data_IF_597081515919
#
_entry.id   IF_597081515919
#
_cell.length_a   1.000
_cell.length_b   1.000
_cell.length_c   1.000
_cell.angle_alpha   90.00
_cell.angle_beta   90.00
_cell.angle_gamma   90.00
#
_symmetry.space_group_name_H-M   'P 1'
#
loop_
_entity.id
_entity.type
_entity.pdbx_description
1 polymer ?
#
# COMPACT_ATOMS: atom_id res chain seq x y z
N UNK A 1 -5.27 31.51 14.60
CA UNK A 1 -5.35 32.72 14.48
C UNK A 1 -5.78 33.36 13.00
N UNK A 2 -7.01 34.28 13.02
CA UNK A 2 -6.97 35.08 11.98
C UNK A 2 -6.62 34.77 10.37
N UNK A 3 -7.31 35.13 9.51
CA UNK A 3 -8.96 36.06 8.86
C UNK A 3 -8.85 35.42 7.16
N UNK A 4 -9.89 35.29 6.55
CA UNK A 4 -10.41 36.59 5.59
C UNK A 4 -12.18 36.54 5.60
N UNK A 5 -12.52 37.67 5.18
CA UNK A 5 -13.83 38.05 4.84
C UNK A 5 -13.84 38.01 3.30
N UNK A 6 -15.71 37.75 3.03
CA UNK A 6 -16.30 38.46 3.53
C UNK A 6 -18.11 38.13 2.98
N UNK A 7 -18.78 37.60 3.58
CA UNK A 7 -20.23 37.14 2.76
C UNK A 7 -20.26 35.82 2.95
N UNK A 8 -19.49 34.70 3.32
CA UNK A 8 -20.43 33.15 3.64
C UNK A 8 -20.58 32.78 4.87
N UNK A 9 -21.72 32.39 4.88
CA UNK A 9 -21.99 32.10 6.22
C UNK A 9 -21.10 30.70 7.13
N UNK A 10 -20.08 30.55 8.09
CA UNK A 10 -19.95 29.69 8.60
C UNK A 10 -19.43 30.02 10.17
N UNK A 11 -19.82 29.33 10.98
CA UNK A 11 -19.91 29.71 12.62
C UNK A 11 -18.62 28.36 12.38
N UNK A 12 -17.53 27.81 12.46
CA UNK A 12 -16.82 26.93 12.43
C UNK A 12 -16.80 26.74 14.08
N UNK A 13 -17.62 26.01 14.60
CA UNK A 13 -17.33 25.09 15.98
C UNK A 13 -16.50 24.12 16.13
N UNK A 14 -15.30 24.20 16.71
CA UNK A 14 -14.47 23.51 17.47
C UNK A 14 -14.92 22.85 18.15
N UNK A 15 -14.49 21.60 18.52
CA UNK A 15 -15.02 20.38 19.18
C UNK A 15 -13.40 19.45 19.23
N UNK A 16 -13.29 19.82 20.87
CA UNK A 16 -12.17 18.67 21.42
C UNK A 16 -12.55 17.39 22.05
N UNK A 17 -11.83 16.44 21.99
CA UNK A 17 -12.31 15.30 22.12
C UNK A 17 -10.47 14.81 22.99
N UNK A 18 -10.59 14.12 24.16
CA UNK A 18 -9.44 13.88 24.79
C UNK A 18 -9.11 12.26 24.12
N UNK A 19 -10.61 11.66 24.06
CA UNK A 19 -10.51 10.24 23.71
C UNK A 19 -10.77 9.55 22.49
N UNK A 20 -9.81 8.17 21.72
CA UNK A 20 -10.78 7.90 20.62
C UNK A 20 -12.70 8.08 20.71
N UNK A 21 -13.39 7.51 21.57
CA UNK A 21 -14.59 6.97 22.23
C UNK A 21 -15.36 8.10 21.90
N UNK A 22 -14.99 9.75 22.50
CA UNK A 22 -15.22 10.72 22.31
C UNK A 22 -15.17 11.26 21.31
N UNK A 23 -13.92 11.37 20.18
CA UNK A 23 -14.07 11.78 18.64
C UNK A 23 -14.72 10.99 17.73
N UNK A 24 -15.44 9.71 18.58
CA UNK A 24 -15.94 9.07 17.70
C UNK A 24 -17.52 9.51 17.99
N UNK A 25 -17.87 9.84 19.18
CA UNK A 25 -19.08 10.14 19.55
C UNK A 25 -19.64 11.03 18.65
N UNK A 26 -18.66 12.66 18.70
CA UNK A 26 -18.77 13.89 18.25
C UNK A 26 -18.75 13.63 16.86
N UNK A 27 -18.17 12.76 15.71
CA UNK A 27 -18.10 12.68 14.96
C UNK A 27 -19.00 11.65 13.87
N UNK A 28 -20.18 10.87 14.86
CA UNK A 28 -21.29 10.66 14.68
C UNK A 28 -22.58 11.51 14.67
N UNK A 29 -22.22 12.27 15.87
CA UNK A 29 -23.39 13.43 16.03
C UNK A 29 -23.32 14.32 14.73
N UNK A 30 -22.42 14.39 14.43
CA UNK A 30 -21.83 15.34 13.11
C UNK A 30 -22.00 15.08 11.77
N UNK A 31 -22.52 13.80 11.54
CA UNK A 31 -22.57 12.90 10.33
C UNK A 31 -23.70 13.90 9.26
N UNK A 32 -24.73 14.28 10.37
CA UNK A 32 -25.82 14.71 9.21
C UNK A 32 -25.56 16.29 8.45
N UNK A 33 -24.61 16.96 9.41
CA UNK A 33 -23.78 17.58 8.49
C UNK A 33 -22.59 18.02 7.79
N UNK A 34 -21.52 16.56 8.25
CA UNK A 34 -20.59 16.42 7.16
C UNK A 34 -21.70 16.14 5.95
N UNK A 35 -22.31 15.24 5.87
CA UNK A 35 -23.17 15.18 4.74
C UNK A 35 -24.24 16.04 3.91
N UNK A 36 -24.02 17.09 4.55
CA UNK A 36 -24.37 18.52 4.08
C UNK A 36 -23.83 19.52 3.11
N UNK A 37 -24.55 19.78 2.22
CA UNK A 37 -23.52 21.00 1.46
C UNK A 37 -22.75 21.78 2.06
N UNK A 38 -21.07 21.26 1.80
CA UNK A 38 -19.78 22.14 2.05
C UNK A 38 -19.36 21.22 3.36
N UNK A 39 -20.57 20.09 3.75
CA UNK A 39 -19.73 19.36 5.12
C UNK A 39 -18.28 18.49 5.03
N UNK A 40 -18.15 18.31 3.77
CA UNK A 40 -16.43 17.73 3.49
C UNK A 40 -15.64 18.62 3.48
N UNK A 41 -15.65 19.75 3.38
CA UNK A 41 -14.68 20.98 3.39
C UNK A 41 -14.32 21.14 5.17
N UNK A 42 -15.61 21.32 5.68
CA UNK A 42 -15.65 21.12 7.25
C UNK A 42 -14.92 20.04 7.77
N UNK A 43 -15.13 18.53 7.16
CA UNK A 43 -14.45 17.63 7.21
C UNK A 43 -12.84 17.88 7.20
N UNK A 44 -12.09 18.40 5.84
CA UNK A 44 -10.88 19.25 5.37
C UNK A 44 -10.40 19.80 6.62
N UNK A 45 -11.40 20.69 6.93
CA UNK A 45 -10.17 21.95 7.88
C UNK A 45 -9.98 21.30 9.40
N UNK A 46 -11.04 20.44 9.49
CA UNK A 46 -11.03 19.54 10.58
C UNK A 46 -10.08 18.64 10.64
N UNK A 47 -9.69 17.98 9.83
CA UNK A 47 -8.38 16.91 9.41
C UNK A 47 -7.33 17.92 9.37
N UNK A 48 -6.85 18.89 8.41
CA UNK A 48 -6.07 19.78 8.66
C UNK A 48 -5.40 20.37 9.65
N UNK A 49 -6.24 20.96 10.73
CA UNK A 49 -5.99 21.86 11.99
C UNK A 49 -5.28 20.65 13.19
N UNK A 50 -6.12 19.44 12.82
CA UNK A 50 -5.76 18.28 14.19
C UNK A 50 -4.62 17.59 13.46
N UNK A 51 -3.88 17.80 12.14
CA UNK A 51 -2.44 17.52 12.08
C UNK A 51 -1.59 18.51 12.02
N UNK A 52 -2.14 20.21 11.97
CA UNK A 52 -1.22 20.99 11.88
C UNK A 52 -0.44 21.51 10.64
N UNK A 53 -0.94 22.49 10.23
CA UNK A 53 -0.10 23.26 8.90
C UNK A 53 0.87 23.02 8.63
N UNK A 54 1.95 23.61 10.08
CA UNK A 54 3.20 23.62 9.76
C UNK A 54 3.87 22.14 9.72
N UNK A 55 3.65 21.68 10.20
CA UNK A 55 3.76 19.73 10.00
C UNK A 55 3.37 19.25 8.38
N UNK A 56 2.24 19.68 8.21
CA UNK A 56 1.70 19.50 6.93
C UNK A 56 2.96 19.91 5.71
N UNK A 57 3.39 21.25 5.91
CA UNK A 57 4.16 21.96 4.92
C UNK A 57 5.41 21.28 4.95
N UNK A 58 6.06 20.68 5.80
CA UNK A 58 7.05 20.21 6.11
C UNK A 58 7.34 18.69 5.97
N UNK A 59 5.82 18.08 5.69
CA UNK A 59 5.98 16.92 5.33
C UNK A 59 5.62 16.91 3.98
N UNK A 60 5.24 17.70 3.30
CA UNK A 60 5.50 17.77 1.93
C UNK A 60 6.48 17.77 1.34
N UNK A 61 7.55 18.19 1.83
CA UNK A 61 9.02 17.98 1.29
C UNK A 61 9.24 19.13 -0.12
N UNK A 62 8.61 19.86 0.13
CA UNK A 62 8.50 21.66 -0.97
C UNK A 62 8.03 21.00 -2.43
N UNK A 63 7.25 19.89 -2.24
CA UNK A 63 5.92 20.27 -3.50
C UNK A 63 5.13 21.52 -3.12
N UNK A 64 4.75 22.22 -4.28
CA UNK A 64 4.39 23.26 -4.31
C UNK A 64 2.69 22.95 -4.90
N UNK A 65 2.35 21.47 -5.31
CA UNK A 65 1.12 21.64 -5.75
C UNK A 65 -0.25 21.84 -4.21
N UNK A 66 -1.18 22.62 -5.09
CA UNK A 66 -2.53 22.92 -4.20
C UNK A 66 -2.92 21.28 -3.45
N UNK A 67 -3.04 21.47 -2.51
CA UNK A 67 -3.79 19.88 -1.90
C UNK A 67 -5.07 19.81 -2.81
N UNK A 68 -5.55 20.31 -2.90
CA UNK A 68 -6.84 19.87 -4.06
C UNK A 68 -6.51 20.94 -5.00
N UNK A 69 -7.31 20.35 -6.47
CA UNK A 69 -6.18 20.53 -7.61
C UNK A 69 -7.59 22.01 -7.81
N UNK A 70 -6.91 23.25 -8.23
CA UNK A 70 -8.01 24.17 -8.34
C UNK A 70 -9.18 23.78 -9.91
N UNK A 71 -8.35 23.07 -10.52
CA UNK A 71 -9.58 23.25 -11.74
C UNK A 71 -10.77 21.94 -12.07
N UNK A 72 -9.93 20.70 -11.23
CA UNK A 72 -11.03 19.49 -11.25
C UNK A 72 -11.28 18.60 -9.68
N UNK A 73 -10.67 19.67 -9.19
CA UNK A 73 -10.95 19.53 -7.61
C UNK A 73 -10.64 18.03 -6.52
N UNK A 74 -9.57 17.62 -7.62
CA UNK A 74 -9.08 16.35 -7.01
C UNK A 74 -8.04 16.52 -5.86
N UNK A 75 -7.86 15.38 -5.32
CA UNK A 75 -7.42 15.34 -3.95
C UNK A 75 -5.45 15.08 -4.55
N UNK A 76 -4.90 15.75 -4.22
CA UNK A 76 -3.41 15.45 -3.96
C UNK A 76 -2.42 14.30 -3.62
N UNK A 77 -1.80 13.71 -3.80
CA UNK A 77 -1.49 12.68 -2.96
C UNK A 77 -0.92 13.27 -1.86
N UNK A 78 -0.34 14.13 -1.41
CA UNK A 78 -0.17 14.54 -0.08
C UNK A 78 -1.65 14.51 0.74
N UNK A 79 -2.81 14.83 -0.05
CA UNK A 79 -4.25 14.86 1.55
C UNK A 79 -4.38 13.70 0.62
N UNK A 80 -4.33 12.75 -0.25
CA UNK A 80 -4.36 11.14 0.47
C UNK A 80 -3.60 10.81 1.36
N UNK A 81 -2.75 11.02 1.25
CA UNK A 81 -1.76 9.87 1.96
C UNK A 81 -1.83 10.44 3.52
N UNK A 82 -2.14 12.09 3.83
CA UNK A 82 -2.47 12.25 4.99
C UNK A 82 -3.76 11.90 5.36
N UNK A 83 -4.86 11.73 4.53
CA UNK A 83 -6.43 10.65 5.14
C UNK A 83 -6.13 9.02 5.38
N UNK A 84 -4.88 8.83 4.49
CA UNK A 84 -4.69 7.10 4.86
C UNK A 84 -3.98 6.71 5.78
N UNK A 85 -3.11 7.58 6.11
CA UNK A 85 -1.81 7.28 7.20
C UNK A 85 -1.41 8.62 8.13
N UNK A 86 -2.01 9.66 8.00
CA UNK A 86 -1.90 10.88 9.01
C UNK A 86 -0.79 11.54 8.64
N UNK A 87 -0.14 11.12 7.19
CA UNK A 87 0.89 11.81 7.60
C UNK A 87 1.26 12.42 5.90
N UNK A 88 1.66 13.55 5.62
CA UNK A 88 1.33 14.59 4.44
C UNK A 88 2.31 14.52 3.17
N UNK A 89 3.24 13.41 3.43
CA UNK A 89 4.16 12.87 2.04
C UNK A 89 3.69 12.39 0.85
N UNK A 90 4.34 13.32 -0.37
CA UNK A 90 3.88 12.94 -1.32
C UNK A 90 4.43 11.65 -1.96
N UNK A 91 5.36 10.69 -1.20
CA UNK A 91 5.65 9.49 -1.72
C UNK A 91 5.07 8.52 -1.41
N UNK A 92 4.92 7.23 -2.25
CA UNK A 92 3.99 5.97 -1.80
C UNK A 92 5.12 4.99 -1.53
N UNK A 93 6.47 5.14 -1.51
CA UNK A 93 7.20 4.17 -1.25
C UNK A 93 7.36 3.82 0.64
N UNK A 94 7.86 2.99 1.04
CA UNK A 94 8.13 3.03 2.17
C UNK A 94 9.22 3.51 2.88
N UNK A 95 9.68 4.33 4.51
CA UNK A 95 10.65 4.37 5.08
C UNK A 95 11.36 6.02 4.02
N UNK A 96 12.46 5.41 3.71
CA UNK A 96 13.08 6.81 4.16
C UNK A 96 13.76 6.01 2.41
N UNK A 97 14.40 7.13 1.49
CA UNK A 97 15.34 7.09 0.69
C UNK A 97 16.47 8.35 0.61
N UNK A 98 17.52 7.79 0.09
CA UNK A 98 18.35 9.03 -0.11
C UNK A 98 18.33 8.76 -1.61
N UNK A 99 18.66 10.08 -2.22
CA UNK A 99 18.63 10.25 -3.56
C UNK A 99 19.66 11.75 -3.57
N UNK A 100 21.22 11.08 -3.77
CA UNK A 100 22.12 12.48 -4.48
C UNK A 100 22.13 13.46 -3.00
N UNK A 101 22.23 12.45 -1.69
CA UNK A 101 22.23 13.85 -0.52
C UNK A 101 21.03 14.06 0.26
N UNK A 102 19.80 13.78 -0.52
CA UNK A 102 18.41 14.32 -0.09
C UNK A 102 17.70 13.03 0.16
N UNK A 103 17.46 12.83 1.59
CA UNK A 103 16.00 11.94 2.19
C UNK A 103 15.44 12.41 1.93
N UNK A 104 14.51 11.64 1.02
CA UNK A 104 12.74 11.46 1.15
C UNK A 104 12.17 10.74 2.09
N UNK A 105 11.62 11.00 2.33
CA UNK A 105 10.46 10.49 3.61
C UNK A 105 8.87 10.01 3.09
N UNK A 106 8.71 8.59 2.74
CA UNK A 106 7.67 8.01 2.20
C UNK A 106 7.26 7.28 3.45
N UNK A 107 6.30 6.48 3.45
CA UNK A 107 5.55 5.83 4.04
C UNK A 107 6.18 5.18 5.25
N UNK A 108 6.09 6.01 6.61
CA UNK A 108 6.47 5.43 7.95
C UNK A 108 6.22 4.41 8.28
N UNK A 109 4.74 3.97 8.08
CA UNK A 109 4.16 2.94 9.32
C UNK A 109 3.07 2.06 8.72
N UNK A 110 2.57 0.94 8.18
CA UNK A 110 1.41 0.16 8.18
C UNK A 110 -0.22 1.10 8.67
N UNK A 111 -0.58 1.36 7.76
CA UNK A 111 -2.08 2.39 7.69
C UNK A 111 -2.84 0.90 8.01
N UNK A 112 -4.30 1.11 8.85
CA UNK A 112 -5.47 0.36 8.74
C UNK A 112 -6.12 0.23 7.27
N UNK A 113 -6.28 1.09 6.23
CA UNK A 113 -6.66 0.91 4.89
C UNK A 113 -5.47 1.22 4.26
N UNK A 114 -5.76 0.58 3.21
CA UNK A 114 -4.33 0.30 2.06
C UNK A 114 -4.29 1.37 0.67
N UNK A 115 -3.60 1.28 -0.18
CA UNK A 115 -3.28 2.40 -1.08
C UNK A 115 -2.94 1.45 -2.52
N UNK A 116 -4.04 1.63 -3.70
CA UNK A 116 -3.30 1.14 -4.42
C UNK A 116 -3.36 2.08 -5.77
N UNK A 117 -2.75 2.08 -6.73
CA UNK A 117 -2.80 3.41 -7.72
C UNK A 117 -2.64 2.38 -8.99
N UNK A 118 -3.43 2.81 -10.35
CA UNK A 118 -2.96 2.41 -11.40
C UNK A 118 -2.22 3.33 -12.35
N UNK A 119 -1.60 4.29 -11.27
CA UNK A 119 -0.52 5.03 -11.70
C UNK A 119 1.19 3.71 -11.73
N UNK A 120 0.88 3.12 -11.05
CA UNK A 120 2.09 2.06 -10.43
C UNK A 120 1.94 1.07 -11.41
N UNK A 121 0.71 0.60 -12.61
CA UNK A 121 1.22 -0.50 -12.97
C UNK A 121 1.59 0.22 -14.56
N UNK A 122 1.58 1.53 -14.25
CA UNK A 122 1.80 2.56 -15.75
C UNK A 122 3.08 2.87 -15.39
N UNK A 123 4.36 2.13 -14.79
CA UNK A 123 5.60 2.55 -13.96
C UNK A 123 5.48 3.71 -13.85
N UNK A 124 4.68 4.70 -13.59
CA UNK A 124 5.06 5.91 -12.69
C UNK A 124 5.68 6.09 -11.24
N UNK A 125 4.82 5.61 -10.84
CA UNK A 125 5.67 5.31 -8.95
C UNK A 125 5.71 3.99 -8.43
N UNK A 126 5.92 3.93 -7.49
CA UNK A 126 5.79 2.47 -7.05
C UNK A 126 5.49 2.33 -5.62
N UNK A 127 4.34 1.64 -4.85
CA UNK A 127 3.53 1.66 -4.07
C UNK A 127 4.39 0.61 -3.13
N UNK A 128 4.65 1.03 -1.73
CA UNK A 128 5.35 0.31 -0.76
C UNK A 128 4.50 -0.20 -0.07
N UNK A 129 5.18 -1.21 0.41
CA UNK A 129 4.62 -2.60 1.11
C UNK A 129 3.37 -2.30 1.94
N UNK A 130 3.60 -1.08 3.05
CA UNK A 130 3.03 -0.85 4.02
C UNK A 130 1.64 -0.47 3.09
N UNK A 131 1.56 0.06 2.10
CA UNK A 131 0.09 0.59 1.56
C UNK A 131 -0.29 -0.63 0.90
N UNK A 132 0.31 -1.27 0.27
CA UNK A 132 -0.11 -2.95 -0.38
C UNK A 132 -0.76 -3.39 0.87
N UNK A 133 0.11 -3.76 2.08
CA UNK A 133 -0.69 -4.29 3.18
C UNK A 133 -1.13 -3.81 4.61
N UNK A 134 -2.50 -2.90 4.31
CA UNK A 134 -3.36 -2.46 5.48
C UNK A 134 -3.04 -3.45 6.37
N UNK A 135 -3.68 -2.90 8.14
CA UNK A 135 -4.02 -3.87 8.80
C UNK A 135 -5.84 -4.83 8.63
N UNK A 136 -6.43 -4.21 7.63
CA UNK A 136 -7.33 -4.61 7.49
C UNK A 136 -7.62 -4.77 5.62
N UNK A 137 -8.03 -5.86 5.48
CA UNK A 137 -8.17 -5.83 3.43
C UNK A 137 -8.89 -5.48 3.11
N UNK A 138 -8.63 -3.76 3.22
CA UNK A 138 -10.08 -2.86 2.75
C UNK A 138 -8.64 -1.92 2.11
N UNK A 139 -8.67 -1.86 0.78
CA UNK A 139 -7.53 -0.32 0.05
C UNK A 139 -8.44 0.71 -1.16
N UNK A 140 -8.05 1.83 -1.26
CA UNK A 140 -8.48 3.31 -2.13
C UNK A 140 -7.64 2.76 -3.15
N UNK A 141 -8.53 2.61 -4.53
CA UNK A 141 -7.93 2.79 -5.88
C UNK A 141 -8.12 3.69 -6.65
N UNK A 142 -6.42 4.20 -6.62
CA UNK A 142 -6.60 5.68 -7.06
C UNK A 142 -6.32 5.44 -8.88
N UNK A 143 -7.53 5.84 -9.54
CA UNK A 143 -7.07 6.61 -10.83
C UNK A 143 -6.66 7.61 -11.48
N UNK A 144 -6.48 8.46 -12.97
CA UNK A 144 -6.47 9.45 -12.84
C UNK A 144 -7.15 10.58 -12.22
N UNK A 145 -8.10 10.37 -12.05
CA UNK A 145 -9.38 10.88 -12.02
C UNK A 145 -10.41 10.77 -10.79
N UNK A 146 -10.63 9.28 -10.41
CA UNK A 146 -11.34 9.06 -9.43
C UNK A 146 -10.69 8.28 -8.64
N UNK A 147 -11.25 7.95 -7.34
CA UNK A 147 -10.98 7.15 -6.13
C UNK A 147 -12.01 5.92 -6.01
N UNK A 148 -11.77 4.96 -6.08
CA UNK A 148 -13.02 3.68 -5.55
C UNK A 148 -12.09 3.31 -4.44
N UNK A 149 -12.99 2.14 -3.93
CA UNK A 149 -12.90 1.20 -2.29
C UNK A 149 -13.17 -0.18 -2.87
N UNK A 150 -11.52 -0.91 -2.96
CA UNK A 150 -12.20 -2.43 -2.83
C UNK A 150 -11.73 -3.07 -1.48
N UNK A 151 -12.66 -4.12 -0.98
CA UNK A 151 -12.11 -4.72 -0.01
C UNK A 151 -12.64 -6.11 -0.35
N UNK A 152 -12.02 -7.35 1.07
CA UNK A 152 -12.18 -8.73 0.80
C UNK A 152 -12.58 -8.94 2.57
N UNK A 153 -13.44 -10.10 2.75
CA UNK A 153 -13.68 -10.02 4.15
C UNK A 153 -12.57 -10.99 4.31
N UNK A 154 -11.43 -11.51 3.38
CA UNK A 154 -10.24 -12.78 3.46
C UNK A 154 -9.28 -11.59 4.48
N UNK A 155 -9.03 -12.17 5.66
CA UNK A 155 -7.66 -11.06 6.22
C UNK A 155 -6.24 -11.51 5.92
N UNK A 156 -6.39 -12.77 5.34
CA UNK A 156 -5.37 -13.50 4.92
C UNK A 156 -3.88 -12.77 3.76
N UNK A 157 -5.21 -12.17 3.12
CA UNK A 157 -4.06 -11.20 1.89
C UNK A 157 -3.79 -10.04 1.97
N UNK A 158 -3.83 -9.91 3.63
CA UNK A 158 -2.87 -8.47 4.29
C UNK A 158 -1.78 -9.17 5.35
N UNK A 159 -0.50 -8.90 5.66
CA UNK A 159 0.38 -9.46 6.27
C UNK A 159 0.90 -7.77 7.42
N UNK A 160 0.51 -8.25 8.86
CA UNK A 160 0.36 -7.29 9.86
C UNK A 160 2.46 -7.13 10.28
N UNK A 161 2.71 -5.83 10.02
CA UNK A 161 4.07 -5.54 10.57
C UNK A 161 4.22 -6.00 11.94
N UNK A 162 4.17 -6.58 12.52
CA UNK A 162 4.45 -7.32 14.07
C UNK A 162 5.82 -6.56 13.88
N UNK A 163 6.36 -5.63 14.88
CA UNK A 163 7.81 -4.92 15.44
C UNK A 163 7.94 -6.71 16.34
N UNK A 164 9.11 -7.17 15.57
CA UNK A 164 10.03 -7.99 16.78
C UNK A 164 10.26 -7.81 17.31
N UNK A 165 10.24 -8.68 18.58
CA UNK A 165 10.23 -7.84 19.99
C UNK A 165 11.82 -8.05 20.46
N UNK A 166 12.73 -7.31 20.51
CA UNK A 166 14.15 -6.80 20.84
C UNK A 166 14.72 -8.22 20.60
N UNK A 167 14.73 -9.23 20.99
CA UNK A 167 15.53 -10.88 20.77
C UNK A 167 14.60 -11.20 19.84
N UNK A 168 14.03 -10.97 18.70
CA UNK A 168 13.49 -11.82 17.69
C UNK A 168 14.07 -11.70 16.74
N UNK A 169 14.02 -12.46 15.87
CA UNK A 169 14.78 -12.62 14.38
C UNK A 169 13.93 -12.01 13.14
N UNK A 170 14.86 -11.02 12.61
CA UNK A 170 14.32 -10.22 11.38
C UNK A 170 13.15 -11.15 10.69
N UNK A 171 12.11 -10.41 10.55
CA UNK A 171 10.94 -11.34 9.87
C UNK A 171 11.19 -10.99 8.55
N UNK A 172 10.35 -12.34 7.51
CA UNK A 172 10.44 -12.36 6.31
C UNK A 172 10.60 -10.85 5.20
N UNK A 173 9.76 -10.22 5.41
CA UNK A 173 9.84 -8.43 5.14
C UNK A 173 11.06 -7.52 5.10
N UNK A 174 11.61 -7.64 6.57
CA UNK A 174 12.95 -7.18 6.38
C UNK A 174 13.88 -8.17 6.18
N UNK A 175 14.11 -9.07 6.21
CA UNK A 175 14.59 -10.06 4.90
C UNK A 175 14.60 -10.09 3.47
N UNK A 176 13.52 -9.42 2.88
CA UNK A 176 13.45 -9.43 1.45
C UNK A 176 13.79 -7.54 1.28
N UNK A 177 13.77 -6.53 2.23
CA UNK A 177 13.91 -5.46 2.15
C UNK A 177 15.55 -5.00 2.02
N UNK A 178 16.05 -5.68 3.15
CA UNK A 178 17.55 -5.78 2.98
C UNK A 178 18.28 -6.65 1.93
N UNK A 179 17.50 -7.66 1.67
CA UNK A 179 18.59 -8.59 0.35
C UNK A 179 17.81 -7.38 -0.95
N UNK A 180 16.56 -6.92 -1.55
CA UNK A 180 16.76 -6.09 -2.52
C UNK A 180 17.65 -4.80 -2.31
N UNK A 181 17.79 -4.25 -1.39
CA UNK A 181 19.04 -3.36 -0.92
C UNK A 181 20.30 -3.92 -1.18
N UNK A 182 20.77 -4.60 -1.26
CA UNK A 182 22.03 -5.23 -1.50
C UNK A 182 22.27 -5.85 -2.98
N UNK A 183 20.89 -6.18 -3.57
CA UNK A 183 20.82 -6.63 -5.01
C UNK A 183 21.35 -5.71 -5.94
N UNK A 184 22.05 -6.20 -6.54
CA UNK A 184 22.61 -5.12 -7.73
C UNK A 184 21.70 -5.02 -9.12
N UNK A 185 20.47 -5.72 -8.84
CA UNK A 185 19.06 -5.72 -9.96
C UNK A 185 18.37 -5.02 -8.87
N UNK A 186 18.08 -3.88 -9.29
CA UNK A 186 17.09 -2.63 -8.53
C UNK A 186 15.37 -3.35 -8.84
N UNK A 187 15.38 -3.87 -10.20
CA UNK A 187 13.93 -4.09 -10.61
C UNK A 187 13.75 -5.49 -10.46
N UNK A 188 14.26 -6.30 -10.36
CA UNK A 188 14.00 -7.49 -9.46
C UNK A 188 14.14 -7.97 -8.17
N UNK A 189 15.37 -7.35 -7.70
CA UNK A 189 15.99 -7.54 -6.60
C UNK A 189 16.16 -9.12 -6.70
N UNK A 190 15.98 -10.17 -7.32
CA UNK A 190 16.18 -11.08 -7.51
C UNK A 190 17.89 -12.18 -7.11
N UNK A 191 18.62 -11.19 -6.83
CA UNK A 191 19.96 -12.25 -6.35
C UNK A 191 20.76 -11.06 -5.59
N UNK A 192 21.72 -11.90 -4.87
CA UNK A 192 22.92 -10.60 -4.05
C UNK A 192 24.38 -11.34 -4.77
N UNK A 193 25.34 -10.64 -4.57
CA UNK A 193 26.56 -11.29 -4.61
C UNK A 193 26.78 -12.27 -3.66
N UNK A 194 27.69 -13.34 -3.73
CA UNK A 194 27.89 -13.89 -2.60
C UNK A 194 28.95 -13.17 -1.63
N UNK A 195 29.64 -11.86 -1.93
CA UNK A 195 30.36 -11.32 -1.42
C UNK A 195 29.55 -9.98 -0.15
N UNK A 196 28.29 -9.84 -0.41
CA UNK A 196 27.25 -9.21 0.73
C UNK A 196 26.52 -9.87 1.67
N UNK A 197 26.68 -11.79 1.18
CA UNK A 197 25.91 -12.29 1.93
C UNK A 197 26.00 -12.53 3.44
N UNK A 198 27.44 -12.33 4.09
CA UNK A 198 27.75 -11.67 5.25
C UNK A 198 27.33 -10.59 5.67
N UNK A 199 27.33 -9.36 5.21
CA UNK A 199 26.28 -8.24 5.23
C UNK A 199 24.86 -8.45 5.54
N UNK A 200 24.35 -9.09 4.80
CA UNK A 200 22.85 -9.57 4.47
C UNK A 200 22.91 -10.36 6.13
N UNK A 201 23.69 -11.26 7.00
CA UNK A 201 23.47 -11.99 7.43
C UNK A 201 23.25 -10.69 8.71
N UNK A 202 24.13 -9.95 9.30
CA UNK A 202 24.32 -8.95 9.80
C UNK A 202 23.77 -7.92 9.96
N UNK A 203 23.20 -7.68 9.29
CA UNK A 203 21.84 -6.83 9.03
C UNK A 203 20.50 -6.82 9.32
N UNK A 204 20.30 -8.76 9.44
CA UNK A 204 19.28 -9.63 9.75
C UNK A 204 19.11 -10.28 10.71
N UNK A 205 20.35 -10.11 11.65
CA UNK A 205 20.85 -10.84 13.03
C UNK A 205 20.50 -12.51 12.72
N UNK A 206 21.02 -13.04 11.99
CA UNK A 206 20.49 -13.90 11.73
C UNK A 206 22.17 -14.68 11.80
N UNK A 207 21.63 -16.01 12.83
CA UNK A 207 22.59 -16.72 13.39
C UNK A 207 23.12 -18.13 12.57
N UNK A 208 24.33 -18.29 12.06
CA UNK A 208 24.94 -19.15 11.65
C UNK A 208 24.50 -20.46 12.09
N UNK A 209 24.35 -20.24 13.24
CA UNK A 209 24.23 -21.63 13.75
C UNK A 209 25.83 -22.20 14.12
N UNK A 210 25.97 -23.51 14.17
CA UNK A 210 27.06 -24.12 14.25
C UNK A 210 28.16 -24.16 13.06
N UNK A 211 27.34 -23.37 11.46
CA UNK A 211 28.34 -23.37 10.20
C UNK A 211 28.99 -22.35 9.62
N UNK A 212 29.94 -22.31 8.99
CA UNK A 212 30.51 -21.21 8.55
C UNK A 212 29.89 -20.56 7.74
N UNK A 213 30.10 -19.16 7.64
CA UNK A 213 29.60 -18.82 6.20
C UNK A 213 29.75 -19.04 4.90
N UNK A 214 31.31 -19.59 5.05
CA UNK A 214 31.19 -19.95 3.32
C UNK A 214 30.51 -21.69 3.25
N UNK A 215 30.54 -22.32 4.22
CA UNK A 215 29.33 -23.63 4.26
C UNK A 215 27.93 -23.23 3.93
N UNK A 216 27.63 -22.12 4.07
CA UNK A 216 26.36 -21.42 3.72
C UNK A 216 26.25 -21.17 2.11
N UNK A 217 27.27 -20.62 1.97
CA UNK A 217 27.45 -19.68 0.37
C UNK A 217 27.45 -21.11 -0.57
N UNK A 218 28.03 -21.87 -0.09
CA UNK A 218 28.63 -23.31 -0.96
C UNK A 218 26.93 -24.20 -0.66
N UNK A 219 26.08 -23.94 -0.19
CA UNK A 219 24.71 -24.61 0.26
C UNK A 219 23.59 -23.63 -1.09
N UNK A 220 23.80 -22.41 -0.71
CA UNK A 220 22.97 -21.82 -1.61
C UNK A 220 23.31 -21.04 -3.16
N UNK A 221 24.44 -21.37 -2.97
CA UNK A 221 25.37 -21.39 -4.49
C UNK A 221 26.08 -22.70 -5.16
N UNK A 222 25.23 -23.76 -5.09
CA UNK A 222 25.81 -25.16 -5.33
C UNK A 222 26.33 -25.12 -7.00
N UNK A 223 26.33 -24.19 -7.50
CA UNK A 223 26.91 -24.03 -9.15
C UNK A 223 28.09 -22.87 -9.06
N UNK A 224 28.55 -22.44 -7.99
CA UNK A 224 29.69 -21.64 -7.52
C UNK A 224 29.61 -20.16 -8.73
N UNK A 225 28.50 -19.71 -9.05
CA UNK A 225 28.07 -18.71 -9.92
C UNK A 225 28.39 -17.14 -9.36
N UNK A 226 29.28 -17.76 -8.33
CA UNK A 226 28.99 -15.70 -7.09
C UNK A 226 28.09 -15.43 -7.00
N UNK A 227 26.27 -15.78 -6.64
CA UNK A 227 25.32 -15.52 -6.38
C UNK A 227 24.20 -16.48 -5.50
N UNK A 228 23.78 -15.90 -4.67
CA UNK A 228 22.99 -15.96 -3.78
C UNK A 228 21.24 -15.49 -4.57
N UNK A 229 20.79 -16.50 -4.74
CA UNK A 229 19.21 -15.89 -5.39
C UNK A 229 18.29 -15.95 -4.38
N UNK A 230 17.34 -14.86 -4.09
CA UNK A 230 16.51 -14.38 -2.77
C UNK A 230 15.52 -15.41 -2.52
N UNK A 231 15.30 -16.20 -3.66
CA UNK A 231 14.35 -17.34 -3.32
C UNK A 231 15.45 -18.52 -2.31
N UNK A 232 16.09 -19.00 -2.59
CA UNK A 232 17.03 -20.23 -1.99
C UNK A 232 17.82 -19.42 -0.87
N UNK A 233 17.67 -18.20 -0.33
CA UNK A 233 17.67 -17.43 0.95
C UNK A 233 16.41 -17.51 1.81
N UNK A 234 15.47 -17.29 1.32
CA UNK A 234 14.37 -16.95 2.30
C UNK A 234 14.01 -18.45 2.14
N UNK A 235 14.00 -19.05 1.41
CA UNK A 235 13.69 -20.91 1.49
C UNK A 235 14.49 -21.10 3.08
N UNK A 236 15.81 -20.94 2.63
CA UNK A 236 16.44 -21.51 3.50
C UNK A 236 16.20 -20.98 5.09
N UNK A 237 16.24 -19.71 5.28
CA UNK A 237 16.58 -18.92 6.72
C UNK A 237 14.64 -18.59 7.20
N UNK A 238 13.59 -18.46 6.25
CA UNK A 238 12.00 -18.54 6.44
C UNK A 238 11.57 -19.33 5.84
N UNK A 239 11.90 -20.63 6.00
CA UNK A 239 10.55 -22.08 5.46
C UNK A 239 9.75 -22.24 5.81
N UNK A 240 9.09 -21.67 7.16
CA UNK A 240 7.82 -21.66 8.07
C UNK A 240 6.83 -20.24 6.95
N UNK A 241 7.40 -19.35 6.84
CA UNK A 241 6.67 -17.94 6.58
C UNK A 241 6.97 -18.29 4.97
N UNK A 242 8.34 -18.91 4.20
CA UNK A 242 7.61 -19.27 2.84
C UNK A 242 6.69 -20.38 2.59
N UNK A 243 6.62 -21.13 3.57
CA UNK A 243 5.79 -22.06 3.28
C UNK A 243 4.18 -21.93 3.27
N UNK A 244 3.94 -20.73 4.50
CA UNK A 244 2.44 -20.00 3.99
C UNK A 244 2.32 -18.93 3.10
N UNK A 245 3.75 -19.11 2.43
CA UNK A 245 2.96 -17.93 0.89
C UNK A 245 2.94 -18.92 -0.07
N UNK A 246 3.49 -20.19 -0.14
CA UNK A 246 3.80 -21.22 -1.50
C UNK A 246 2.33 -21.73 -1.33
N UNK A 247 1.57 -22.69 -0.32
CA UNK A 247 0.76 -23.62 -0.21
C UNK A 247 -0.56 -23.33 -0.72
N UNK A 248 -0.91 -22.06 -0.94
CA UNK A 248 -2.92 -21.93 -0.98
C UNK A 248 -2.84 -20.95 -2.74
N UNK A 249 -3.64 -21.51 -3.64
CA UNK A 249 -4.26 -21.16 -4.39
C UNK A 249 -5.36 -20.30 -3.96
N UNK A 250 -5.03 -19.22 -3.60
CA UNK A 250 -5.95 -17.83 -2.99
C UNK A 250 -6.94 -17.99 -4.06
N UNK A 251 -8.45 -18.67 -3.65
CA UNK A 251 -9.42 -18.02 -4.24
C UNK A 251 -9.98 -17.10 -3.09
N UNK A 252 -10.18 -16.02 -3.74
CA UNK A 252 -10.83 -14.62 -2.43
C UNK A 252 -11.99 -13.97 -3.25
N UNK A 253 -12.96 -13.33 -2.23
CA UNK A 253 -14.26 -12.79 -2.96
C UNK A 253 -13.08 -11.10 -2.88
N UNK A 254 -13.46 -10.71 -3.53
CA UNK A 254 -13.36 -9.28 -4.14
C UNK A 254 -14.68 -8.23 -3.91
N UNK A 255 -14.70 -7.02 -3.23
CA UNK A 255 -15.91 -6.14 -3.21
C UNK A 255 -15.67 -4.75 -3.70
N UNK A 256 -16.16 -4.26 -4.84
CA UNK A 256 -15.64 -3.06 -4.95
C UNK A 256 -16.51 -1.82 -5.25
N UNK A 257 -16.36 -1.12 -5.30
CA UNK A 257 -17.66 0.03 -4.82
C UNK A 257 -16.60 1.62 -5.07
N UNK A 258 -17.05 2.25 -6.63
CA UNK A 258 -16.67 3.50 -7.41
C UNK A 258 -17.56 4.61 -6.76
N UNK A 259 -18.61 4.47 -6.31
CA UNK A 259 -19.43 5.54 -5.67
C UNK A 259 -20.22 6.07 -7.21
N UNK A 260 -20.27 5.77 -8.45
CA UNK A 260 -20.38 6.41 -9.44
C UNK A 260 -21.80 6.04 -9.94
N UNK A 261 -22.94 6.60 -10.40
CA UNK A 261 -24.32 5.93 -10.77
C UNK A 261 -24.35 5.70 -11.79
N UNK A 262 -23.52 6.68 -12.89
CA UNK A 262 -23.36 6.23 -14.67
C UNK A 262 -22.44 5.15 -15.14
N UNK A 263 -21.79 4.18 -13.75
CA UNK A 263 -20.89 3.13 -13.91
C UNK A 263 -21.73 1.69 -13.76
N UNK A 264 -22.88 2.09 -13.60
CA UNK A 264 -23.41 0.89 -12.92
C UNK A 264 -25.00 1.14 -14.39
N UNK A 265 -25.47 -0.40 -14.69
CA UNK A 265 -26.36 -0.17 -15.45
C UNK A 265 -27.74 -0.24 -14.88
N UNK A 266 -28.15 -0.05 -14.36
CA UNK A 266 -29.67 0.53 -13.63
C UNK A 266 -29.23 2.30 -12.80
N UNK A 267 -28.29 3.01 -13.19
CA UNK A 267 -28.20 4.07 -12.72
C UNK A 267 -28.07 4.22 -11.20
N UNK A 268 -27.78 3.15 -10.41
CA UNK A 268 -27.95 3.55 -8.94
C UNK A 268 -25.83 2.70 -8.69
N UNK A 269 -25.82 3.67 -7.75
CA UNK A 269 -24.57 2.61 -6.89
C UNK A 269 -24.79 1.56 -5.96
N UNK A 270 -24.01 0.89 -7.09
CA UNK A 270 -23.84 -0.88 -6.04
C UNK A 270 -22.18 -1.02 -5.87
N UNK A 271 -22.48 -1.91 -5.30
CA UNK A 271 -21.18 -3.15 -5.16
C UNK A 271 -20.97 -4.03 -6.45
N UNK A 272 -19.79 -3.64 -6.90
CA UNK A 272 -19.46 -5.34 -7.82
C UNK A 272 -18.57 -6.27 -6.97
N UNK A 273 -19.43 -7.32 -7.34
CA UNK A 273 -18.21 -8.54 -6.45
C UNK A 273 -18.06 -8.95 -7.29
N UNK A 274 -16.78 -9.93 -6.79
CA UNK A 274 -15.48 -10.87 -7.69
C UNK A 274 -15.36 -11.75 -7.02
N UNK A 275 -14.85 -12.74 -7.86
CA UNK A 275 -13.97 -13.80 -7.30
C UNK A 275 -12.51 -13.81 -8.04
N UNK A 276 -11.57 -13.66 -7.16
CA UNK A 276 -9.89 -13.28 -7.57
C UNK A 276 -9.57 -14.85 -7.21
N UNK A 277 -8.93 -15.45 -8.12
CA UNK A 277 -7.72 -16.41 -8.11
C UNK A 277 -6.30 -16.20 -8.38
N UNK A 278 -5.12 -16.19 -7.51
CA UNK A 278 -3.75 -16.64 -7.68
C UNK A 278 -3.88 -17.92 -8.16
N UNK A 279 -3.33 -17.42 -9.85
CA UNK A 279 -2.33 -18.83 -10.39
C UNK A 279 -1.01 -18.97 -10.56
N UNK A 280 -0.70 -20.35 -9.99
CA UNK A 280 0.70 -20.46 -9.59
C UNK A 280 1.28 -20.30 -11.15
N UNK A 281 2.75 -19.96 -10.61
CA UNK A 281 3.56 -19.24 -12.40
C UNK A 281 3.79 -20.59 -13.01
N UNK A 282 3.29 -22.17 -12.97
CA UNK A 282 3.93 -23.14 -13.45
C UNK A 282 2.36 -23.50 -14.33
N UNK A 283 1.29 -23.22 -13.62
CA UNK A 283 -0.06 -23.28 -14.40
C UNK A 283 -0.13 -21.65 -15.50
N UNK A 284 0.30 -20.59 -14.95
CA UNK A 284 0.25 -19.74 -15.96
C UNK A 284 0.68 -20.17 -17.57
N UNK A 285 2.04 -20.95 -17.33
CA UNK A 285 2.06 -20.94 -18.79
C UNK A 285 1.30 -21.68 -19.89
N UNK A 286 0.31 -22.26 -18.95
CA UNK A 286 -1.02 -23.40 -19.72
C UNK A 286 -1.79 -22.28 -19.64
N UNK A 287 -2.44 -21.76 -19.29
CA UNK A 287 -3.73 -21.03 -19.18
C UNK A 287 -3.93 -20.38 -20.50
N UNK A 288 -4.83 -20.53 -21.11
CA UNK A 288 -5.45 -20.04 -22.48
C UNK A 288 -6.45 -19.10 -22.68
N UNK A 289 -6.80 -18.59 -21.03
CA UNK A 289 -7.49 -17.53 -21.25
C UNK A 289 -6.71 -16.00 -21.29
N UNK A 290 -6.93 -15.30 -22.24
CA UNK A 290 -6.18 -13.96 -22.28
C UNK A 290 -6.66 -13.11 -20.41
N UNK A 291 -5.60 -12.86 -20.30
CA UNK A 291 -5.42 -11.58 -19.05
C UNK A 291 -6.59 -10.71 -19.43
N UNK A 292 -7.42 -10.22 -18.54
CA UNK A 292 -8.36 -8.93 -18.26
C UNK A 292 -7.05 -7.83 -18.15
N UNK A 293 -7.27 -6.95 -19.14
CA UNK A 293 -6.32 -5.73 -19.98
C UNK A 293 -7.72 -4.63 -18.82
N UNK A 294 -8.31 -4.98 -17.95
CA UNK A 294 -8.88 -3.58 -17.59
C UNK A 294 -8.62 -3.04 -16.51
N UNK A 295 -8.48 -1.86 -16.17
CA UNK A 295 -7.54 -0.56 -14.84
C UNK A 295 -7.36 -1.20 -14.09
N UNK A 296 -8.92 -1.92 -13.74
CA UNK A 296 -8.84 -2.72 -11.52
C UNK A 296 -8.09 -3.71 -12.09
N UNK A 297 -7.63 -5.18 -13.21
CA UNK A 297 -6.80 -5.55 -13.26
C UNK A 297 -5.60 -5.59 -13.15
N UNK A 298 -5.01 -4.82 -13.99
CA UNK A 298 -3.70 -3.86 -14.04
C UNK A 298 -3.40 -3.39 -12.32
N UNK A 299 -3.76 -2.70 -11.75
CA UNK A 299 -3.57 -1.96 -10.79
C UNK A 299 -4.05 -3.54 -9.75
N UNK A 300 -4.62 -3.73 -9.67
CA UNK A 300 -4.43 -5.59 -8.46
C UNK A 300 -3.06 -6.29 -8.94
N UNK A 301 -2.78 -6.44 -9.87
CA UNK A 301 -1.66 -6.95 -10.63
C UNK A 301 0.06 -6.51 -9.71
N UNK A 302 -0.37 -5.28 -9.36
CA UNK A 302 0.88 -4.55 -8.64
C UNK A 302 1.21 -4.99 -7.27
N UNK A 303 0.19 -6.00 -6.41
CA UNK A 303 0.20 -6.35 -5.37
C UNK A 303 -0.03 -8.08 -6.17
N UNK A 304 -0.87 -8.41 -6.39
CA UNK A 304 -0.73 -9.75 -6.63
C UNK A 304 -0.88 -9.72 -8.77
N UNK A 305 0.68 -10.11 -8.57
CA UNK A 305 1.40 -10.58 -10.21
C UNK A 305 0.47 -11.55 -10.78
N UNK A 306 -0.07 -12.80 -10.46
CA UNK A 306 -0.75 -13.88 -10.78
C UNK A 306 -2.34 -13.96 -10.61
N UNK A 307 -2.62 -12.93 -10.29
CA UNK A 307 -4.23 -12.56 -10.12
C UNK A 307 -4.92 -12.86 -11.42
N UNK A 308 -6.57 -13.68 -11.26
CA UNK A 308 -6.99 -13.54 -12.65
C UNK A 308 -8.50 -13.25 -11.32
N UNK A 309 -9.66 -12.23 -12.51
CA UNK A 309 -10.45 -11.73 -11.27
C UNK A 309 -11.99 -12.20 -12.49
N UNK A 310 -12.86 -12.98 -11.73
CA UNK A 310 -14.39 -12.98 -12.48
C UNK A 310 -15.21 -12.30 -12.06
N UNK A 311 -15.81 -11.45 -12.15
CA UNK A 311 -16.94 -10.24 -11.69
C UNK A 311 -17.85 -10.84 -11.83
N UNK A 312 -18.66 -10.59 -10.98
CA UNK A 312 -20.50 -10.98 -10.89
C UNK A 312 -21.19 -10.79 -12.12
N UNK A 313 -20.82 -9.56 -12.40
CA UNK A 313 -21.40 -8.77 -13.89
C UNK A 313 -20.48 -8.73 -14.41
N UNK A 314 -21.02 -9.55 -15.87
CA UNK A 314 -20.08 -9.97 -17.20
C UNK A 314 -19.00 -8.60 -17.58
N UNK A 315 -18.88 -7.74 -16.72
CA UNK A 315 -18.03 -6.56 -16.96
C UNK A 315 -17.27 -6.24 -15.68
N UNK A 316 -15.96 -6.10 -16.10
CA UNK A 316 -14.94 -5.31 -15.04
C UNK A 316 -15.59 -4.01 -14.63
N UNK A 317 -15.45 -3.80 -13.42
CA UNK A 317 -15.65 -2.53 -12.69
C UNK A 317 -14.80 -1.78 -13.21
N UNK A 318 -15.47 -0.05 -13.15
CA UNK A 318 -14.87 0.93 -13.80
C UNK A 318 -13.71 1.76 -12.55
N UNK A 319 -12.62 2.00 -12.46
CA UNK A 319 -12.01 3.20 -11.90
C UNK A 319 -11.97 4.30 -12.09
N UNK A 320 -12.64 4.65 -13.18
CA UNK A 320 -13.46 5.83 -13.62
C UNK A 320 -14.80 6.23 -13.37
#
# INVERSE_FOLDING_TARGET
MLVITSKIFFSFRCFEAETVEELRAVAFSLLPQIKSKYGVLCFLYSVLFTHGLQSLINEMNGEMDALIDPIHGHASQCLINLLITGESTPYLFDGERDLGGFTLKGISRQPKTGFLTFVEAMRYCEVGWFLKNPYYPVWILGSETHLTVLASPDMSLVSKNVKSEINSISGLRQAEAEFNYLSPDKDTGGFISSSDFEKLLTKLRLSTGSQQVNDLVTKLDPEGLGIILKKDFLQFFYPEEMAKHTTEVISFQLIHYNGLEHSNTDGRVRYSIGEARLIDPTEELIETQPIDQSPIQQCLATKWPTIRIKWNVNRSPSLN
#
